data_IF_077306149209
#
_entry.id   IF_077306149209
#
_cell.length_a   1.000
_cell.length_b   1.000
_cell.length_c   1.000
_cell.angle_alpha   90.00
_cell.angle_beta   90.00
_cell.angle_gamma   90.00
#
_symmetry.space_group_name_H-M   'P 1'
#
loop_
_entity.id
_entity.type
_entity.pdbx_description
1 polymer ?
#
# COMPACT_ATOMS: atom_id res chain seq x y z
N UNK A 1 0.81 14.43 10.23
CA UNK A 1 -0.09 12.88 9.29
C UNK A 1 0.10 11.86 10.02
N UNK A 2 -0.91 11.39 10.27
CA UNK A 2 -1.20 9.93 11.36
C UNK A 2 -0.50 8.81 10.32
N UNK A 3 0.45 8.38 11.32
CA UNK A 3 1.34 6.81 10.97
C UNK A 3 0.61 5.83 10.00
N UNK A 4 -0.23 5.66 10.42
CA UNK A 4 -1.54 4.92 9.41
C UNK A 4 -2.43 5.46 8.25
N UNK A 5 -2.60 6.83 8.11
CA UNK A 5 -2.87 7.34 6.84
C UNK A 5 -1.51 7.30 6.35
N UNK A 6 -0.11 7.53 6.57
CA UNK A 6 0.89 7.68 5.70
C UNK A 6 1.31 6.19 4.89
N UNK A 7 1.15 5.09 5.63
CA UNK A 7 0.99 3.66 5.19
C UNK A 7 0.12 3.37 4.14
N UNK A 8 -1.73 3.43 4.49
CA UNK A 8 -2.21 3.83 3.74
C UNK A 8 -2.23 4.25 2.35
N UNK A 9 -1.78 5.16 2.72
CA UNK A 9 -1.84 6.17 1.09
C UNK A 9 -0.39 5.92 0.39
N UNK A 10 0.84 5.53 0.99
CA UNK A 10 1.85 5.39 0.49
C UNK A 10 2.00 3.74 -0.56
N UNK A 11 1.47 3.16 0.43
CA UNK A 11 1.02 1.74 -0.07
C UNK A 11 -0.12 1.22 -1.10
N UNK A 12 -0.84 2.15 -1.47
CA UNK A 12 -1.89 1.89 -2.12
C UNK A 12 -1.14 2.56 -3.43
N UNK A 13 -0.69 3.84 -3.45
CA UNK A 13 -0.17 4.38 -4.47
C UNK A 13 0.76 3.23 -4.99
N UNK A 14 1.61 2.82 -4.11
CA UNK A 14 2.67 2.37 -4.67
C UNK A 14 2.18 0.65 -5.63
N UNK A 15 1.46 -0.10 -4.55
CA UNK A 15 1.09 -1.05 -5.77
C UNK A 15 0.02 -0.56 -6.61
N UNK A 16 -0.66 1.23 -7.19
CA UNK A 16 -1.04 1.04 -8.14
C UNK A 16 -0.13 1.38 -9.20
N UNK A 17 1.31 2.17 -8.78
CA UNK A 17 2.31 2.33 -9.60
C UNK A 17 2.62 0.74 -10.34
N UNK A 18 2.98 -0.37 -9.51
CA UNK A 18 2.95 -1.52 -9.62
C UNK A 18 2.16 -1.79 -10.81
N UNK A 19 1.15 -1.59 -10.99
CA UNK A 19 -0.03 -2.15 -11.94
C UNK A 19 -1.09 -2.98 -11.06
N UNK A 20 -1.17 -3.37 -10.17
CA UNK A 20 -2.44 -3.75 -8.91
C UNK A 20 -3.73 -3.25 -9.26
N UNK A 21 -4.98 -3.79 -9.44
CA UNK A 21 -6.26 -2.96 -9.09
C UNK A 21 -5.90 -2.33 -8.01
N UNK A 22 -6.97 -1.42 -8.17
CA UNK A 22 -7.45 -0.28 -6.78
C UNK A 22 -8.13 -1.29 -5.36
N UNK A 23 -8.93 -2.42 -6.03
CA UNK A 23 -9.27 -3.28 -4.90
C UNK A 23 -8.32 -3.94 -4.33
N UNK A 24 -7.08 -4.75 -4.97
CA UNK A 24 -6.26 -5.11 -4.07
C UNK A 24 -5.04 -4.44 -3.57
N UNK A 25 -4.84 -3.53 -4.02
CA UNK A 25 -4.04 -2.14 -3.49
C UNK A 25 -4.85 -1.57 -2.47
N UNK A 26 -6.11 -1.29 -1.97
CA UNK A 26 -6.70 -1.26 -0.94
C UNK A 26 -6.66 -2.28 0.08
N UNK A 27 -7.11 -3.86 -0.30
CA UNK A 27 -6.66 -5.05 0.67
C UNK A 27 -5.25 -4.81 1.12
N UNK A 28 -3.78 -4.67 0.24
CA UNK A 28 -2.77 -4.36 0.83
C UNK A 28 -2.44 -3.75 1.64
N UNK A 29 -3.02 -2.44 1.67
CA UNK A 29 -2.77 -1.39 2.46
C UNK A 29 -3.69 -1.68 4.03
N UNK A 30 -4.88 -2.52 3.38
CA UNK A 30 -5.62 -2.42 5.28
C UNK A 30 -4.48 -3.46 5.79
N UNK A 31 -3.89 -4.51 5.72
CA UNK A 31 -3.39 -6.17 6.02
C UNK A 31 -1.72 -5.01 6.28
N UNK A 32 -0.90 -4.29 5.69
CA UNK A 32 -0.10 -3.27 6.39
C UNK A 32 -0.26 -2.49 7.05
N UNK A 33 -1.06 -1.94 7.74
CA UNK A 33 -1.92 -1.35 8.62
C UNK A 33 -2.15 -1.85 9.71
N UNK A 34 -2.62 -3.16 9.56
CA UNK A 34 -2.87 -4.34 10.19
C UNK A 34 -1.64 -4.58 11.20
N UNK A 35 -0.28 -4.71 10.93
CA UNK A 35 0.62 -5.15 10.65
C UNK A 35 1.28 -4.14 11.79
N UNK A 36 1.10 -2.76 11.17
CA UNK A 36 1.79 -1.69 12.08
C UNK A 36 1.05 -1.47 13.55
N UNK A 37 -0.43 -1.87 13.53
CA UNK A 37 -1.11 -1.76 14.63
C UNK A 37 -0.70 -2.89 15.45
N UNK A 38 -0.33 -4.09 15.56
CA UNK A 38 0.42 -5.16 15.74
C UNK A 38 1.59 -5.30 16.48
N UNK A 39 2.03 -4.06 15.64
CA UNK A 39 4.05 -4.23 16.15
C UNK A 39 3.89 -3.02 17.13
N UNK A 40 4.22 -3.79 18.42
CA UNK A 40 4.57 -3.01 19.46
C UNK A 40 5.53 -2.04 20.03
N UNK A 41 5.38 -0.99 19.19
CA UNK A 41 5.92 0.42 19.16
C UNK A 41 6.92 0.63 17.48
N UNK A 42 6.52 0.82 16.83
CA UNK A 42 7.48 1.43 15.60
C UNK A 42 6.95 3.04 16.26
N UNK A 43 8.95 3.20 17.11
CA UNK A 43 9.18 3.96 17.37
C UNK A 43 9.60 5.13 16.20
N UNK A 44 9.29 6.72 16.01
CA UNK A 44 8.97 7.16 15.00
C UNK A 44 10.79 7.87 14.12
N UNK A 45 11.62 6.76 14.41
CA UNK A 45 12.88 6.60 13.92
C UNK A 45 12.80 5.29 12.91
N UNK A 46 11.94 4.12 12.80
CA UNK A 46 12.13 2.91 12.42
C UNK A 46 11.62 2.77 10.86
N UNK A 47 12.73 2.99 9.97
CA UNK A 47 12.48 3.41 8.61
C UNK A 47 12.06 2.06 8.15
N UNK A 48 12.54 0.50 8.71
CA UNK A 48 11.87 -0.60 8.74
C UNK A 48 10.75 -1.05 9.01
N UNK A 49 9.55 -0.48 9.41
CA UNK A 49 8.23 -0.93 9.82
C UNK A 49 7.73 -0.72 8.18
N UNK A 50 7.91 0.23 7.69
CA UNK A 50 7.24 0.54 6.63
C UNK A 50 7.40 -0.31 5.57
N UNK A 51 8.88 -0.88 5.51
CA UNK A 51 9.59 -1.67 4.50
C UNK A 51 8.93 -2.90 4.89
N UNK A 52 8.42 -3.57 6.08
CA UNK A 52 8.04 -4.30 6.54
C UNK A 52 6.54 -4.42 6.06
N UNK A 53 5.89 -3.48 6.19
CA UNK A 53 3.96 -2.98 5.89
C UNK A 53 4.34 -3.14 4.39
N UNK A 54 5.24 -3.08 3.49
CA UNK A 54 5.11 -3.03 1.96
C UNK A 54 5.58 -4.22 1.27
N UNK A 55 6.52 -5.33 1.86
CA UNK A 55 6.41 -6.15 1.85
C UNK A 55 5.03 -7.21 2.19
N UNK A 56 4.94 -6.96 2.70
CA UNK A 56 3.08 -8.09 3.20
C UNK A 56 2.16 -7.45 2.20
N UNK A 57 2.08 -6.27 1.85
CA UNK A 57 1.18 -5.58 1.39
C UNK A 57 1.23 -5.68 -0.45
N UNK A 58 3.22 -6.37 -0.90
CA UNK A 58 3.24 -7.05 -1.83
C UNK A 58 2.93 -8.40 -2.23
N UNK A 59 2.91 -9.06 -0.93
CA UNK A 59 3.02 -10.62 -0.93
C UNK A 59 1.78 -10.98 -0.86
N UNK A 60 0.54 -10.24 -0.22
CA UNK A 60 -1.12 -9.66 -0.34
C UNK A 60 -1.39 -9.37 -2.23
N UNK A 61 -0.62 -8.60 -2.62
CA UNK A 61 -1.03 -8.63 -3.80
C UNK A 61 -0.51 -9.67 -4.91
N UNK A 62 0.34 -10.23 -4.81
CA UNK A 62 0.78 -11.19 -5.39
C UNK A 62 -0.09 -12.45 -5.09
N UNK A 63 -0.71 -12.95 -3.82
CA UNK A 63 -1.31 -14.41 -3.49
C UNK A 63 -2.85 -13.98 -3.64
N UNK A 64 -3.31 -12.47 -4.18
CA UNK A 64 -4.62 -12.01 -4.60
C UNK A 64 -5.08 -12.49 -5.86
N UNK A 65 -3.76 -12.41 -6.75
CA UNK A 65 -3.50 -12.91 -7.91
C UNK A 65 -4.96 -12.00 -8.99
N UNK A 66 -4.23 -10.53 -8.60
CA UNK A 66 -5.09 -9.83 -9.89
C UNK A 66 -3.77 -8.52 -10.44
N UNK A 67 -2.77 -8.77 -10.81
CA UNK A 67 -2.27 -7.67 -12.44
C UNK A 67 -3.74 -7.07 -12.94
N UNK A 68 -4.41 -6.08 -12.59
CA UNK A 68 -5.06 -5.53 -13.39
C UNK A 68 -3.99 -4.58 -14.45
N UNK A 69 -4.47 -4.95 -15.74
CA UNK A 69 -3.83 -4.61 -16.77
C UNK A 69 -3.09 -3.22 -16.58
N UNK A 70 -2.07 -2.66 -16.84
CA UNK A 70 -1.74 -0.66 -16.16
C UNK A 70 -2.74 -0.24 -16.61
N UNK A 71 -3.21 0.48 -15.61
CA UNK A 71 -3.90 2.00 -16.29
C UNK A 71 -3.05 2.74 -16.66
N UNK A 72 -2.78 2.88 -17.65
CA UNK A 72 -2.47 3.77 -18.79
C UNK A 72 -2.93 5.68 -17.65
N UNK A 73 -1.98 6.22 -17.54
CA UNK A 73 -2.52 7.64 -17.11
C UNK A 73 -3.59 8.13 -17.87
N UNK A 74 -4.93 8.39 -17.69
CA UNK A 74 -5.75 9.13 -18.42
C UNK A 74 -5.87 10.60 -17.50
N UNK A 75 -4.72 11.20 -17.72
CA UNK A 75 -4.32 12.29 -17.44
C UNK A 75 -5.95 12.79 -17.75
N UNK A 76 -6.38 13.74 -17.14
CA UNK A 76 -7.58 14.52 -17.89
C UNK A 76 -8.05 15.51 -16.59
N UNK A 77 -7.13 16.91 -17.40
CA UNK A 77 -7.43 17.83 -16.95
C UNK A 77 -9.13 18.40 -15.99
N UNK A 78 -9.14 19.18 -15.37
CA UNK A 78 -10.16 19.98 -14.94
C UNK A 78 -9.95 21.51 -15.39
N UNK A 79 -10.78 22.06 -16.21
CA UNK A 79 -11.15 23.39 -17.14
C UNK A 79 -10.69 24.45 -15.85
#
# INVERSE_FOLDING_TARGET
MNPINFISKNITQQLMDEGYSLSVAQGGANEAVNLYRRASQPTTRSRGIYDDCLKIALNYAKMSGEKAKPIKTAKKKKA
#
